data_IF_202430624329
#
_entry.id   IF_202430624329
#
_cell.length_a   1.000
_cell.length_b   1.000
_cell.length_c   1.000
_cell.angle_alpha   90.00
_cell.angle_beta   90.00
_cell.angle_gamma   90.00
#
_symmetry.space_group_name_H-M   'P 1'
#
loop_
_entity.id
_entity.type
_entity.pdbx_description
1 polymer ?
#
# COMPACT_ATOMS: atom_id res chain seq x y z
N UNK A 1 3.66 -15.48 4.02
CA UNK A 1 3.89 -15.32 2.37
C UNK A 1 5.26 -14.60 2.40
N UNK A 2 6.46 -15.03 1.62
CA UNK A 2 7.27 -14.27 1.47
C UNK A 2 7.25 -12.97 0.79
N UNK A 3 7.85 -11.94 0.95
CA UNK A 3 7.76 -11.08 -0.17
C UNK A 3 6.25 -9.86 -0.95
N UNK A 4 4.96 -10.10 0.94
CA UNK A 4 3.83 -9.48 1.13
C UNK A 4 4.18 -8.73 2.39
N UNK A 5 3.22 -8.47 2.78
CA UNK A 5 2.93 -7.48 3.95
C UNK A 5 1.93 -8.45 4.84
N UNK A 6 2.26 -8.44 5.98
CA UNK A 6 1.09 -9.14 6.54
C UNK A 6 -0.18 -8.65 6.84
N UNK A 7 -1.44 -9.21 6.61
CA UNK A 7 -3.21 -8.89 6.69
C UNK A 7 -3.42 -9.36 7.90
N UNK A 8 -4.62 -8.89 8.31
CA UNK A 8 -5.25 -9.86 9.42
C UNK A 8 -6.83 -9.42 9.09
N UNK A 9 -7.42 -10.40 9.07
CA UNK A 9 -9.10 -10.18 9.07
C UNK A 9 -9.58 -11.14 9.77
N UNK A 10 -11.11 -10.81 10.29
CA UNK A 10 -11.98 -11.77 11.26
C UNK A 10 -13.16 -11.82 10.58
N UNK A 11 -13.72 -12.40 10.42
CA UNK A 11 -14.50 -13.61 10.02
C UNK A 11 -14.82 -14.05 11.03
N UNK A 12 -16.42 -13.03 10.97
CA UNK A 12 -17.19 -14.17 11.96
C UNK A 12 -18.60 -14.66 10.83
N UNK A 13 -18.73 -15.77 11.71
CA UNK A 13 -19.71 -16.53 10.97
C UNK A 13 -21.08 -16.90 11.95
N UNK A 14 -21.95 -16.59 12.01
CA UNK A 14 -23.21 -17.06 12.89
C UNK A 14 -23.40 -19.01 13.12
N UNK A 15 -24.14 -19.24 13.61
CA UNK A 15 -24.22 -20.77 13.28
C UNK A 15 -25.26 -21.04 12.63
N UNK A 16 -24.82 -21.76 11.70
CA UNK A 16 -25.64 -21.91 10.27
C UNK A 16 -26.28 -23.30 10.40
N UNK A 17 -27.63 -23.69 10.32
CA UNK A 17 -28.42 -25.21 10.31
C UNK A 17 -27.78 -25.81 9.27
N UNK A 18 -27.10 -25.09 8.30
CA UNK A 18 -26.23 -25.58 6.48
C UNK A 18 -25.16 -25.40 6.79
N UNK A 19 -24.39 -26.54 6.05
CA UNK A 19 -22.98 -26.26 5.74
C UNK A 19 -22.83 -25.18 4.64
N UNK A 20 -22.31 -23.97 4.44
CA UNK A 20 -21.80 -23.16 3.71
C UNK A 20 -20.41 -23.14 3.50
N UNK A 21 -20.37 -22.83 1.83
CA UNK A 21 -18.86 -22.14 1.57
C UNK A 21 -18.59 -21.00 1.53
N UNK A 22 -17.46 -20.54 2.15
CA UNK A 22 -16.89 -19.15 1.75
C UNK A 22 -15.57 -19.03 1.02
N UNK A 23 -15.82 -18.12 0.22
CA UNK A 23 -14.83 -17.88 -0.58
C UNK A 23 -13.65 -16.56 -0.08
N UNK A 24 -12.88 -16.77 0.49
CA UNK A 24 -12.04 -15.43 1.00
C UNK A 24 -11.10 -14.71 0.42
N UNK A 25 -10.78 -13.82 -0.47
CA UNK A 25 -9.68 -12.83 -0.90
C UNK A 25 -9.17 -12.15 0.04
N UNK A 26 -7.98 -11.99 0.03
CA UNK A 26 -7.18 -11.40 0.71
C UNK A 26 -6.31 -10.54 -0.40
N UNK A 27 -5.89 -9.20 -0.52
CA UNK A 27 -5.36 -8.53 -0.98
C UNK A 27 -4.04 -8.02 -0.05
N UNK A 28 -3.00 -9.24 -0.91
CA UNK A 28 -1.87 -8.63 -0.06
C UNK A 28 -0.97 -7.71 -0.74
N UNK A 29 -0.49 -6.89 0.07
CA UNK A 29 0.19 -5.49 -0.34
C UNK A 29 1.90 -6.24 -0.80
N UNK A 30 2.67 -5.76 -1.75
CA UNK A 30 4.37 -6.35 -2.05
C UNK A 30 5.28 -5.36 -1.26
N UNK A 31 6.30 -6.07 -0.48
CA UNK A 31 6.98 -5.70 -0.01
C UNK A 31 7.92 -4.84 -1.62
N UNK A 32 7.78 -5.34 -2.63
CA UNK A 32 9.05 -5.30 -3.82
C UNK A 32 8.63 -4.09 -4.89
N UNK A 33 7.64 -3.69 -5.14
CA UNK A 33 6.94 -3.27 -5.93
C UNK A 33 6.10 -1.68 -5.25
N UNK A 34 5.91 -0.35 -5.90
CA UNK A 34 4.98 0.57 -5.44
C UNK A 34 4.04 0.23 -5.39
N UNK A 35 2.72 0.48 -4.41
CA UNK A 35 1.90 0.12 -4.36
C UNK A 35 1.19 1.41 -4.17
N UNK A 36 -0.38 1.43 -5.10
CA UNK A 36 -0.79 2.59 -5.19
C UNK A 36 -1.77 2.77 -3.86
N UNK A 37 -2.14 4.28 -3.09
CA UNK A 37 -3.59 4.53 -2.22
C UNK A 37 -4.25 5.15 -3.29
N UNK A 38 -5.10 4.15 -2.80
CA UNK A 38 -6.31 4.61 -3.75
C UNK A 38 -7.02 5.93 -3.44
N UNK A 39 -7.91 6.67 -3.37
CA UNK A 39 -8.61 7.61 -2.74
C UNK A 39 -7.78 8.44 -2.14
N UNK A 40 -7.03 8.89 -2.39
CA UNK A 40 -6.59 10.01 -1.58
C UNK A 40 -6.77 11.22 -2.59
N UNK A 41 -7.15 12.35 -1.74
CA UNK A 41 -7.90 13.57 -2.40
C UNK A 41 -7.28 14.64 -1.76
N UNK A 42 -6.60 15.54 -2.37
CA UNK A 42 -6.82 17.16 -1.85
C UNK A 42 -7.23 18.04 -2.23
N UNK A 43 -7.33 19.31 -1.72
CA UNK A 43 -7.83 20.42 -2.12
C UNK A 43 -7.26 20.94 -3.44
N UNK A 44 -7.86 21.33 -4.30
CA UNK A 44 -7.14 22.41 -5.59
C UNK A 44 -6.25 22.67 -5.03
N UNK A 45 -4.84 22.55 -6.16
CA UNK A 45 -3.81 23.03 -6.03
C UNK A 45 -3.39 23.75 -4.43
N UNK A 46 -3.37 22.47 -3.47
CA UNK A 46 -3.06 22.22 -2.11
C UNK A 46 -2.57 21.20 -1.62
N UNK A 47 -1.75 20.66 -0.05
CA UNK A 47 -1.06 19.94 0.14
C UNK A 47 -2.53 19.35 1.21
N UNK A 48 -3.57 20.35 1.41
CA UNK A 48 -4.53 20.23 2.32
C UNK A 48 -5.41 18.36 2.38
N UNK A 49 -5.25 17.19 2.85
CA UNK A 49 -6.01 16.54 2.65
C UNK A 49 -7.43 16.51 2.89
N UNK A 50 -8.23 15.99 1.97
CA UNK A 50 -9.88 16.20 1.70
C UNK A 50 -10.15 15.17 3.01
N UNK A 51 -11.64 15.43 3.63
CA UNK A 51 -12.08 14.47 4.63
C UNK A 51 -12.29 12.74 3.90
N UNK A 52 -12.60 12.64 2.65
CA UNK A 52 -12.86 11.46 1.76
C UNK A 52 -11.67 10.70 1.95
N UNK A 53 -10.24 11.35 1.88
CA UNK A 53 -8.59 10.59 1.87
C UNK A 53 -8.92 9.79 3.31
N UNK A 54 -9.67 10.00 4.49
CA UNK A 54 -9.55 9.38 5.95
C UNK A 54 -9.48 7.67 5.95
N UNK A 55 -10.48 7.37 5.02
CA UNK A 55 -10.59 6.09 5.07
C UNK A 55 -9.69 5.44 4.56
N UNK A 56 -8.90 5.72 3.47
CA UNK A 56 -8.11 5.07 3.26
C UNK A 56 -6.42 5.29 4.12
N UNK A 57 -6.33 5.92 4.15
CA UNK A 57 -5.10 6.51 5.34
C UNK A 57 -5.12 5.86 6.88
N UNK A 58 -6.46 5.50 6.89
CA UNK A 58 -7.17 4.34 8.93
C UNK A 58 -6.53 3.29 7.92
N UNK A 59 -7.21 2.81 6.76
CA UNK A 59 -6.34 1.32 6.09
C UNK A 59 -4.67 1.24 6.12
N UNK A 60 -4.23 2.05 5.89
CA UNK A 60 -2.66 2.06 5.70
C UNK A 60 -2.24 2.39 7.26
N UNK A 61 -2.84 2.96 8.01
CA UNK A 61 -2.51 2.88 9.59
C UNK A 61 -2.51 1.11 10.12
N UNK A 62 -3.72 1.20 9.68
CA UNK A 62 -4.19 -0.55 10.33
C UNK A 62 -2.53 -1.26 9.72
N UNK A 63 -2.33 -1.66 8.64
CA UNK A 63 -1.79 -2.06 8.02
C UNK A 63 -0.44 -2.23 8.27
N UNK A 64 0.13 -0.91 8.74
CA UNK A 64 1.50 0.13 9.48
C UNK A 64 1.43 -0.83 10.57
N UNK A 65 0.41 -1.11 11.45
CA UNK A 65 0.34 -1.40 12.90
C UNK A 65 0.79 -3.28 12.72
N UNK A 66 -0.23 -3.64 11.84
CA UNK A 66 -0.38 -5.02 11.71
C UNK A 66 1.15 -5.45 11.57
N UNK A 67 2.25 -4.82 10.65
CA UNK A 67 3.66 -4.95 10.14
C UNK A 67 4.38 -3.53 11.06
N UNK A 68 4.44 -4.09 12.38
CA UNK A 68 5.66 -2.90 13.21
C UNK A 68 6.67 -2.74 12.88
N UNK A 69 7.73 -3.72 12.11
CA UNK A 69 8.83 -3.52 11.63
C UNK A 69 9.15 -3.34 10.22
N UNK A 70 8.17 -2.63 9.50
CA UNK A 70 8.34 -2.31 8.50
C UNK A 70 8.38 -0.55 8.60
N UNK A 71 9.42 -0.46 7.19
CA UNK A 71 9.17 1.07 7.14
C UNK A 71 9.25 1.22 6.31
N UNK A 72 8.71 2.90 5.22
CA UNK A 72 7.79 2.96 3.97
C UNK A 72 8.80 4.51 3.45
N UNK A 73 8.89 4.13 2.44
CA UNK A 73 8.55 5.67 1.57
C UNK A 73 7.52 5.78 1.30
N UNK A 74 6.61 6.90 1.42
CA UNK A 74 5.56 7.46 1.20
C UNK A 74 5.85 8.52 -0.16
N UNK A 75 5.39 8.50 -1.18
CA UNK A 75 5.54 8.70 -2.16
C UNK A 75 4.48 9.94 -3.00
N UNK A 76 4.38 11.05 -3.47
CA UNK A 76 3.47 11.55 -4.12
C UNK A 76 4.06 12.12 -5.64
N UNK A 77 3.21 12.07 -6.26
CA UNK A 77 3.41 12.96 -7.86
C UNK A 77 2.29 13.40 -8.31
N UNK A 78 2.26 14.18 -9.45
CA UNK A 78 1.93 15.06 -10.19
C UNK A 78 1.76 14.81 -11.66
N UNK A 79 1.11 15.01 -12.12
CA UNK A 79 1.24 15.27 -13.60
C UNK A 79 1.98 15.94 -14.22
N UNK A 80 2.12 16.21 -15.77
CA UNK A 80 3.13 16.89 -16.32
C UNK A 80 3.00 18.28 -16.20
N UNK A 81 1.74 19.03 -16.03
CA UNK A 81 0.98 19.87 -16.49
C UNK A 81 1.96 21.10 -15.37
N UNK A 82 2.65 22.27 -15.51
CA UNK A 82 3.54 23.17 -14.36
C UNK A 82 4.41 22.98 -14.10
N UNK A 83 5.71 23.67 -13.70
CA UNK A 83 6.97 23.91 -13.56
C UNK A 83 7.38 22.72 -12.91
N UNK A 84 8.59 22.10 -13.05
CA UNK A 84 9.12 21.30 -12.43
C UNK A 84 9.45 21.57 -10.76
N UNK A 85 9.83 22.53 -10.67
CA UNK A 85 10.05 22.92 -9.37
C UNK A 85 8.70 23.28 -8.32
N UNK A 86 7.79 23.54 -9.26
CA UNK A 86 6.51 23.83 -8.41
C UNK A 86 5.81 22.55 -8.15
N UNK A 87 6.23 21.70 -9.05
CA UNK A 87 5.16 20.01 -8.85
C UNK A 87 6.10 19.37 -7.80
N UNK A 88 7.30 19.39 -7.67
CA UNK A 88 8.37 19.02 -6.66
C UNK A 88 7.88 19.74 -4.86
N UNK A 89 7.84 20.88 -5.51
CA UNK A 89 7.40 21.40 -3.74
C UNK A 89 5.81 20.74 -3.76
N UNK A 90 4.55 21.01 -4.11
CA UNK A 90 3.76 20.63 -4.35
C UNK A 90 3.51 18.92 -3.71
N UNK A 91 4.20 18.57 -4.70
CA UNK A 91 4.29 16.63 -4.12
C UNK A 91 5.06 16.57 -2.91
N UNK A 92 5.92 16.90 -2.23
CA UNK A 92 6.52 17.11 -1.15
C UNK A 92 5.65 17.32 0.06
N UNK A 93 4.77 18.83 -0.62
CA UNK A 93 4.28 18.97 0.84
C UNK A 93 2.86 17.79 0.93
N UNK A 94 2.58 17.68 -0.28
CA UNK A 94 1.19 16.26 -0.12
C UNK A 94 1.85 15.13 0.67
N UNK A 95 2.66 14.27 0.01
CA UNK A 95 3.46 13.80 1.18
C UNK A 95 3.52 13.49 2.63
N UNK A 96 4.55 15.19 2.66
CA UNK A 96 4.62 15.41 4.59
C UNK A 96 2.94 15.55 5.02
N UNK A 97 2.02 16.03 4.39
CA UNK A 97 0.56 15.82 4.90
C UNK A 97 0.20 14.40 5.21
N UNK A 98 0.10 13.24 4.69
CA UNK A 98 0.18 12.24 4.47
C UNK A 98 1.09 11.79 5.63
N UNK A 99 2.43 11.72 5.86
CA UNK A 99 3.13 11.31 7.08
C UNK A 99 2.56 11.99 8.32
N UNK A 100 2.00 13.45 8.22
CA UNK A 100 1.04 14.11 9.23
C UNK A 100 0.38 13.27 9.94
N UNK A 101 -0.71 12.98 9.12
CA UNK A 101 -2.00 12.02 9.22
C UNK A 101 -1.49 10.83 10.28
N UNK A 102 -0.36 10.04 9.48
CA UNK A 102 0.38 8.76 9.93
C UNK A 102 0.77 8.78 11.12
N UNK A 103 1.56 9.58 11.68
CA UNK A 103 2.07 10.21 12.66
C UNK A 103 1.13 10.51 13.89
N UNK A 104 -0.03 11.59 13.37
CA UNK A 104 -1.27 11.59 14.57
C UNK A 104 -1.77 10.20 15.04
N UNK A 105 -2.10 9.47 14.22
CA UNK A 105 -2.61 8.01 14.26
C UNK A 105 -1.59 7.05 14.79
N UNK A 106 -0.37 7.26 15.39
CA UNK A 106 0.53 6.51 16.32
C UNK A 106 1.42 5.57 15.69
N UNK A 107 1.94 5.75 13.92
CA UNK A 107 2.65 5.35 13.55
C UNK A 107 4.22 6.31 14.08
N UNK A 108 5.08 5.61 14.12
CA UNK A 108 6.48 6.50 14.56
C UNK A 108 7.02 7.06 13.57
N UNK A 109 7.63 8.27 13.62
CA UNK A 109 8.28 9.45 12.15
C UNK A 109 9.04 8.37 11.71
N UNK A 110 10.37 7.97 12.32
CA UNK A 110 11.23 6.68 11.93
C UNK A 110 10.81 5.72 11.38
N UNK A 111 10.06 5.55 11.18
CA UNK A 111 9.22 4.48 10.09
C UNK A 111 8.82 5.27 8.46
N UNK A 112 8.77 6.34 8.94
CA UNK A 112 7.95 6.90 7.92
C UNK A 112 9.18 8.02 6.75
N UNK A 113 9.56 7.68 5.30
CA UNK A 113 9.60 8.20 4.95
C UNK A 113 9.12 9.61 3.81
N UNK A 114 8.72 10.60 3.88
CA UNK A 114 7.99 11.33 2.56
C UNK A 114 8.76 11.70 1.39
N UNK A 115 8.39 11.58 0.30
CA UNK A 115 8.86 12.42 -0.98
C UNK A 115 8.15 12.45 -2.06
N UNK A 116 8.58 13.83 -2.31
CA UNK A 116 7.52 14.42 -3.62
C UNK A 116 8.74 14.41 -5.04
N UNK A 117 7.91 12.96 -5.52
CA UNK A 117 8.71 13.24 -7.03
C UNK A 117 7.86 14.62 -8.61
N UNK A 118 7.34 15.18 -7.68
CA UNK A 118 6.84 15.85 -8.86
C UNK A 118 6.11 15.04 -9.79
N UNK A 119 6.62 15.68 -11.05
CA UNK A 119 6.64 15.01 -12.81
C UNK A 119 7.85 13.89 -12.90
N UNK A 120 8.60 13.61 -12.44
CA UNK A 120 9.77 13.05 -12.79
C UNK A 120 9.33 11.30 -12.32
N UNK A 121 8.93 11.66 -12.05
CA UNK A 121 8.46 9.10 -12.18
C UNK A 121 7.01 9.55 -12.73
N UNK A 122 6.92 9.56 -14.10
CA UNK A 122 5.51 9.01 -14.40
C UNK A 122 5.31 7.62 -14.66
N UNK A 123 3.57 7.58 -14.07
CA UNK A 123 3.02 6.49 -13.82
C UNK A 123 3.83 5.31 -15.08
N UNK A 124 4.27 4.44 -14.56
CA UNK A 124 4.58 2.97 -15.88
C UNK A 124 2.94 2.01 -15.66
N UNK A 125 2.22 1.27 -16.81
CA UNK A 125 1.23 0.89 -16.40
C UNK A 125 1.40 -0.55 -16.51
N UNK A 126 0.78 -1.45 -15.45
CA UNK A 126 1.03 -2.75 -14.84
C UNK A 126 -0.36 -3.46 -15.65
N UNK A 127 -1.12 -4.97 -15.34
CA UNK A 127 -1.91 -5.01 -15.98
C UNK A 127 -3.55 -4.61 -15.19
N UNK A 128 -3.30 -4.48 -14.31
CA UNK A 128 -4.71 -4.31 -13.27
C UNK A 128 -5.20 -2.69 -14.03
N UNK A 129 -4.45 -1.67 -14.27
CA UNK A 129 -5.08 -0.52 -15.27
C UNK A 129 -5.36 -0.89 -16.65
N UNK A 130 -4.57 -1.98 -17.35
CA UNK A 130 -5.59 -2.32 -18.59
C UNK A 130 -7.05 -3.10 -18.72
N UNK A 131 -7.04 -3.55 -17.71
CA UNK A 131 -8.50 -4.10 -17.52
C UNK A 131 -9.58 -2.69 -17.53
N UNK A 132 -9.50 -1.70 -16.66
CA UNK A 132 -10.20 -0.73 -17.15
C UNK A 132 -9.71 0.54 -18.20
N UNK A 133 -8.57 0.39 -18.81
CA UNK A 133 -8.40 1.16 -19.60
C UNK A 133 -7.56 0.59 -21.02
N UNK A 134 -8.65 -0.50 -21.82
CA UNK A 134 -8.15 -1.53 -22.70
C UNK A 134 -7.39 -0.99 -23.45
N UNK A 135 -7.04 0.56 -24.01
CA UNK A 135 -6.24 1.29 -24.94
C UNK A 135 -4.79 0.97 -24.29
N UNK A 136 -4.43 1.54 -22.78
CA UNK A 136 -3.12 1.27 -22.33
C UNK A 136 -2.60 -0.24 -22.49
N UNK A 137 -1.46 -0.50 -23.19
CA UNK A 137 -0.37 -1.55 -23.03
C UNK A 137 0.26 -1.51 -21.47
N UNK A 138 0.66 -2.85 -21.23
CA UNK A 138 1.63 -3.04 -20.08
C UNK A 138 2.77 -2.56 -20.63
N UNK A 139 3.50 -1.88 -19.48
CA UNK A 139 4.70 -1.28 -20.15
C UNK A 139 4.79 0.55 -20.67
N UNK A 140 3.56 0.98 -20.52
CA UNK A 140 3.36 2.02 -21.34
C UNK A 140 3.87 3.12 -19.78
N UNK A 141 4.59 3.77 -20.39
CA UNK A 141 5.25 5.04 -19.62
C UNK A 141 4.34 6.55 -19.71
N UNK A 142 3.71 6.68 -19.05
CA UNK A 142 2.55 7.77 -18.94
C UNK A 142 3.53 9.36 -18.94
N UNK A 143 4.56 9.37 -19.71
CA UNK A 143 5.48 10.48 -19.77
C UNK A 143 4.57 11.47 -20.91
N UNK A 144 4.96 13.01 -20.58
CA UNK A 144 4.45 13.96 -20.95
C UNK A 144 4.06 14.00 -22.86
N UNK A 145 5.26 13.07 -23.47
CA UNK A 145 5.46 13.31 -25.00
C UNK A 145 4.75 11.58 -25.28
N UNK A 146 4.41 10.72 -24.29
CA UNK A 146 3.33 10.00 -24.35
C UNK A 146 1.52 10.25 -24.85
N UNK A 147 1.54 10.96 -23.32
CA UNK A 147 0.13 11.80 -23.00
C UNK A 147 -0.62 13.18 -24.42
N UNK A 148 0.59 13.21 -24.71
CA UNK A 148 0.38 14.62 -25.61
C UNK A 148 -0.08 14.09 -27.40
N UNK A 149 0.34 12.93 -27.72
CA UNK A 149 -0.50 11.97 -28.82
C UNK A 149 -1.85 11.31 -28.45
N UNK A 150 -2.82 11.78 -27.03
CA UNK A 150 -3.81 10.97 -27.11
C UNK A 150 -4.53 11.80 -27.33
N UNK A 151 -6.13 11.53 -27.73
CA UNK A 151 -7.19 12.57 -27.63
C UNK A 151 -7.24 13.32 -26.05
N UNK A 152 -7.80 14.50 -25.99
CA UNK A 152 -8.41 15.15 -24.90
C UNK A 152 -8.68 13.92 -23.93
N UNK A 153 -9.59 13.38 -23.36
CA UNK A 153 -10.19 12.80 -22.84
C UNK A 153 -9.22 11.44 -21.89
N UNK A 154 -8.51 11.28 -23.20
CA UNK A 154 -7.46 9.91 -22.43
C UNK A 154 -6.36 10.52 -21.82
N UNK A 155 -5.83 11.99 -22.47
CA UNK A 155 -4.36 12.97 -21.60
C UNK A 155 -5.34 13.18 -19.93
N UNK A 156 -6.81 13.59 -20.31
CA UNK A 156 -6.94 13.39 -18.70
C UNK A 156 -7.04 12.13 -17.80
N UNK A 157 -7.52 11.62 -18.37
CA UNK A 157 -7.24 9.78 -17.78
C UNK A 157 -5.53 9.76 -17.15
N UNK A 158 -4.95 9.77 -17.97
CA UNK A 158 -3.45 9.82 -17.96
C UNK A 158 -2.64 11.06 -16.98
N UNK A 159 -3.70 11.78 -17.21
CA UNK A 159 -3.17 13.01 -16.01
C UNK A 159 -3.46 12.63 -14.65
N UNK A 160 -4.71 11.91 -14.37
CA UNK A 160 -4.93 11.52 -13.36
C UNK A 160 -4.36 10.37 -12.50
N UNK A 161 -3.78 9.37 -13.26
CA UNK A 161 -3.18 8.45 -13.08
C UNK A 161 -1.40 8.51 -12.54
N UNK A 162 -1.23 9.76 -13.31
CA UNK A 162 0.01 10.19 -12.86
C UNK A 162 -0.20 11.15 -11.67
N UNK A 163 -0.99 11.90 -11.18
CA UNK A 163 -1.45 12.15 -9.78
C UNK A 163 -2.01 11.61 -8.75
N UNK A 164 -1.16 10.76 -8.22
CA UNK A 164 -1.33 9.71 -7.38
C UNK A 164 -0.31 9.64 -5.96
N UNK A 165 -0.47 8.81 -4.92
CA UNK A 165 0.30 8.59 -3.66
C UNK A 165 0.48 7.38 -3.96
N UNK A 166 1.96 6.65 -3.36
CA UNK A 166 2.31 5.43 -3.61
C UNK A 166 2.90 5.19 -2.50
N UNK A 167 2.69 3.76 -2.03
CA UNK A 167 4.04 3.69 -0.67
C UNK A 167 5.17 2.82 -1.22
N UNK A 168 6.35 2.16 -0.88
CA UNK A 168 7.24 1.11 -1.41
C UNK A 168 8.10 0.64 0.39
N UNK A 169 7.98 -0.47 0.73
CA UNK A 169 8.84 -0.74 2.21
C UNK A 169 10.21 -1.04 1.89
N UNK A 170 11.21 0.27 2.64
CA UNK A 170 12.43 0.31 2.59
C UNK A 170 13.02 -1.39 3.33
N UNK A 171 12.15 -1.16 4.61
CA UNK A 171 13.15 -2.58 5.37
C UNK A 171 11.93 -2.80 6.29
N UNK A 172 12.52 -4.10 6.56
CA UNK A 172 11.22 -5.21 7.45
C UNK A 172 12.13 -5.51 8.48
N UNK A 173 12.96 -4.85 9.21
CA UNK A 173 13.48 -5.25 10.13
C UNK A 173 13.52 -4.23 11.17
N UNK A 174 12.70 -2.86 11.32
CA UNK A 174 12.76 -1.90 11.81
C UNK A 174 12.49 -2.37 13.33
N UNK A 175 12.94 -1.60 14.46
CA UNK A 175 13.46 -2.08 16.24
C UNK A 175 13.89 -3.56 16.15
N UNK A 176 14.44 -4.89 15.28
CA UNK A 176 14.12 -5.92 15.58
C UNK A 176 15.82 -6.18 16.31
N UNK A 177 16.57 -5.61 15.92
CA UNK A 177 17.94 -5.41 16.40
C UNK A 177 18.34 -4.17 17.39
N UNK A 178 19.64 -4.10 18.26
CA UNK A 178 20.06 -3.57 19.09
C UNK A 178 21.09 -2.36 18.34
N UNK A 179 21.24 -2.05 19.20
CA UNK A 179 23.07 -0.80 18.70
C UNK A 179 23.88 -1.72 18.32
N UNK A 180 23.97 -3.05 18.96
CA UNK A 180 25.36 -3.75 18.71
C UNK A 180 24.57 -4.65 17.44
N UNK A 181 24.16 -4.71 17.00
CA UNK A 181 23.35 -5.74 15.89
C UNK A 181 22.67 -7.40 16.92
N UNK A 182 22.92 -7.06 17.44
CA UNK A 182 21.85 -8.54 18.00
C UNK A 182 20.05 -8.18 17.70
N UNK A 183 19.47 -9.51 17.88
CA UNK A 183 18.12 -9.27 17.85
C UNK A 183 17.63 -9.14 19.23
N UNK A 184 16.93 -8.33 19.44
CA UNK A 184 16.00 -7.59 20.55
C UNK A 184 15.48 -8.63 20.88
N UNK A 185 14.45 -9.51 20.14
CA UNK A 185 13.38 -11.04 20.89
C UNK A 185 14.31 -11.93 19.77
N UNK A 186 14.67 -12.84 20.18
CA UNK A 186 14.91 -14.41 19.21
C UNK A 186 13.80 -15.19 19.26
N UNK A 187 13.24 -14.81 20.48
CA UNK A 187 12.06 -15.78 20.84
C UNK A 187 10.58 -15.61 20.03
N UNK A 188 10.51 -14.25 19.54
CA UNK A 188 9.50 -14.13 18.54
C UNK A 188 9.53 -14.18 17.14
N UNK A 189 10.67 -14.46 16.61
CA UNK A 189 10.80 -14.84 15.04
C UNK A 189 10.50 -16.24 15.11
N UNK A 190 10.90 -17.58 16.20
CA UNK A 190 10.40 -18.64 15.95
C UNK A 190 9.33 -19.09 14.89
N UNK A 191 8.44 -19.56 14.33
CA UNK A 191 6.98 -20.20 14.03
C UNK A 191 7.04 -20.84 15.14
N UNK A 192 5.50 -20.39 15.24
CA UNK A 192 4.56 -21.47 16.56
C UNK A 192 4.92 -22.78 16.28
N UNK A 193 5.36 -23.44 16.58
CA UNK A 193 5.47 -24.65 16.84
C UNK A 193 3.73 -25.29 16.75
N UNK A 194 3.17 -25.59 16.21
CA UNK A 194 1.87 -25.99 16.07
C UNK A 194 2.04 -27.27 16.40
N UNK A 195 1.42 -27.43 18.33
CA UNK A 195 1.00 -28.47 18.42
C UNK A 195 0.20 -28.99 17.74
N UNK A 196 0.70 -30.03 16.96
CA UNK A 196 0.07 -31.80 16.81
C UNK A 196 -0.02 -32.55 17.70
N UNK A 197 -0.61 -32.30 18.67
CA UNK A 197 -1.19 -33.07 19.53
C UNK A 197 -3.15 -33.31 19.63
N UNK A 198 -3.04 -33.82 18.24
CA UNK A 198 -4.72 -34.41 18.15
C UNK A 198 -4.25 -36.02 17.91
N UNK A 199 -3.93 -36.81 19.14
CA UNK A 199 -4.26 -38.48 19.01
C UNK A 199 -5.83 -38.33 19.54
N UNK A 200 -6.93 -38.16 18.31
CA UNK A 200 -8.11 -38.84 18.51
C UNK A 200 -7.96 -39.45 17.81
N UNK A 201 -7.60 -40.79 18.02
CA UNK A 201 -8.34 -41.73 17.04
C UNK A 201 -9.75 -42.09 16.97
N UNK A 202 -10.21 -41.60 15.93
CA UNK A 202 -11.85 -42.26 15.78
C UNK A 202 -11.74 -43.97 15.37
N UNK A 203 -11.80 -44.51 16.22
CA UNK A 203 -11.86 -45.74 15.30
C UNK A 203 -13.63 -45.93 15.34
N UNK A 204 -13.62 -46.21 13.84
CA UNK A 204 -15.25 -46.40 13.27
C UNK A 204 -14.94 -48.25 13.17
N UNK A 205 -15.62 -48.57 13.75
CA UNK A 205 -16.65 -50.28 13.71
C UNK A 205 -17.62 -49.41 13.02
N UNK A 206 -17.77 -50.62 11.60
CA UNK A 206 -18.78 -50.62 10.41
C UNK A 206 -19.83 -51.91 10.77
N UNK A 207 -20.67 -51.93 11.52
CA UNK A 207 -21.38 -53.43 11.22
C UNK A 207 -22.15 -52.95 9.97
#
# INVERSE_FOLDING_TARGET
CKGVLNHKEELRVDSASESKEYTLQFPLASIRVPVMIDNIFYDFDKATLRPESKKALDELVKLLNENPNVTIELSAHCDYKGSEKYNKQLSQERANSVVAYLIEHGISKDRLTPVGYGKEKPKTIRKKPTEKYPWLKEGDVLTENFIKKLDKDKQEICNQLNRRTEFIVLRTTYGMFDDKGNLKNPQKLKPKEENTDNSDSFDITVE
#
